data_IF_962581330988
#
_entry.id   IF_962581330988
#
_cell.length_a   1.000
_cell.length_b   1.000
_cell.length_c   1.000
_cell.angle_alpha   90.00
_cell.angle_beta   90.00
_cell.angle_gamma   90.00
#
_symmetry.space_group_name_H-M   'P 1'
#
loop_
_entity.id
_entity.type
_entity.pdbx_description
1 polymer ?
#
# COMPACT_ATOMS: atom_id res chain seq x y z
N UNK A 1 2.15 11.04 6.54
CA UNK A 1 3.17 10.74 7.74
C UNK A 1 3.14 8.77 7.88
N UNK A 2 4.74 9.04 8.13
CA UNK A 2 4.95 7.72 7.95
C UNK A 2 4.70 6.89 9.35
N UNK A 3 4.91 6.02 9.46
CA UNK A 3 4.49 5.12 10.98
C UNK A 3 5.94 4.22 11.18
N UNK A 4 5.99 2.89 9.89
CA UNK A 4 7.24 2.48 10.49
C UNK A 4 7.59 1.39 9.12
N UNK A 5 9.13 1.19 9.34
CA UNK A 5 9.47 0.15 8.25
C UNK A 5 8.71 -1.46 8.81
N UNK A 6 8.91 -2.27 7.84
CA UNK A 6 8.43 -3.53 7.62
C UNK A 6 9.87 -4.08 7.37
N UNK A 7 9.84 -5.54 7.55
CA UNK A 7 10.89 -6.55 6.31
C UNK A 7 9.90 -7.68 6.83
N UNK A 8 9.86 -8.20 5.53
CA UNK A 8 9.07 -9.52 5.48
C UNK A 8 9.58 -10.57 4.70
N UNK A 9 9.28 -11.74 4.73
CA UNK A 9 9.61 -12.82 3.72
C UNK A 9 8.35 -13.50 2.96
N UNK A 10 9.22 -13.37 1.53
CA UNK A 10 7.64 -13.50 0.84
C UNK A 10 8.51 -15.38 0.15
N UNK A 11 7.36 -16.13 -0.63
CA UNK A 11 7.99 -17.28 -1.19
C UNK A 11 7.31 -16.36 -2.65
N UNK A 12 8.17 -16.54 -3.48
CA UNK A 12 7.98 -15.98 -4.96
C UNK A 12 8.67 -17.52 -6.01
N UNK A 13 8.14 -17.76 -6.83
CA UNK A 13 8.99 -19.03 -7.91
C UNK A 13 9.78 -20.09 -6.75
N UNK A 14 8.98 -20.28 -5.89
CA UNK A 14 10.02 -21.46 -4.67
C UNK A 14 11.05 -20.91 -4.54
N UNK A 15 11.61 -19.69 -4.32
CA UNK A 15 12.90 -18.93 -3.83
C UNK A 15 12.18 -18.04 -2.65
N UNK A 16 12.73 -17.82 -1.41
CA UNK A 16 12.25 -17.13 -0.48
C UNK A 16 12.95 -15.39 -0.25
N UNK A 17 12.39 -14.31 -0.35
CA UNK A 17 12.81 -13.32 -0.44
C UNK A 17 12.21 -11.97 0.22
N UNK A 18 13.60 -11.44 0.42
CA UNK A 18 12.58 -10.60 1.83
C UNK A 18 12.39 -9.24 1.21
N UNK A 19 11.18 -8.69 1.44
CA UNK A 19 10.74 -7.28 0.75
C UNK A 19 10.71 -6.25 2.09
N UNK A 20 11.26 -5.66 1.39
CA UNK A 20 11.20 -3.91 3.05
C UNK A 20 9.65 -3.25 2.23
N UNK A 21 9.22 -2.90 3.30
CA UNK A 21 8.19 -2.36 2.97
C UNK A 21 8.07 -0.93 4.07
N UNK A 22 7.27 -0.14 3.64
CA UNK A 22 6.59 0.76 4.69
C UNK A 22 5.42 0.96 5.33
N UNK A 23 4.73 1.27 6.28
CA UNK A 23 3.30 1.94 6.64
C UNK A 23 2.88 3.41 6.61
N UNK A 24 2.34 3.63 6.06
CA UNK A 24 2.30 5.21 6.12
C UNK A 24 0.67 5.81 6.51
N UNK A 25 0.21 6.96 6.89
CA UNK A 25 -1.06 7.45 7.13
C UNK A 25 -0.50 8.74 5.90
N UNK A 26 -1.87 9.07 4.95
CA UNK A 26 -1.77 10.02 3.98
C UNK A 26 -2.41 10.62 3.73
N UNK A 27 -2.81 11.96 3.03
CA UNK A 27 -4.00 12.37 2.61
C UNK A 27 -4.02 12.67 0.88
N UNK A 28 -5.29 12.46 0.70
CA UNK A 28 -4.52 13.04 -1.26
C UNK A 28 -5.70 14.39 -0.92
N UNK A 29 -4.77 15.25 -1.87
CA UNK A 29 -5.65 16.91 -2.10
C UNK A 29 -6.69 16.92 -3.06
N UNK A 30 -7.47 17.60 -2.83
CA UNK A 30 -8.75 17.60 -3.46
C UNK A 30 -8.84 17.71 -5.04
N UNK A 31 -7.37 18.12 -5.49
CA UNK A 31 -7.01 17.88 -7.15
C UNK A 31 -6.66 17.06 -7.85
N UNK A 32 -6.49 15.97 -7.06
CA UNK A 32 -6.07 14.49 -7.66
C UNK A 32 -7.45 13.70 -8.25
N UNK A 33 -6.86 13.00 -9.43
CA UNK A 33 -8.08 12.40 -10.03
C UNK A 33 -8.00 11.29 -8.99
N UNK A 34 -9.63 11.11 -8.89
CA UNK A 34 -10.55 10.47 -8.04
C UNK A 34 -11.00 8.93 -8.63
N UNK A 35 -10.83 8.79 -9.83
CA UNK A 35 -10.85 7.59 -10.49
C UNK A 35 -9.17 6.72 -9.85
N UNK A 36 -7.85 7.57 -10.17
CA UNK A 36 -7.13 6.58 -9.58
C UNK A 36 -6.84 6.63 -8.25
N UNK A 37 -7.66 7.22 -7.57
CA UNK A 37 -7.54 7.32 -6.49
C UNK A 37 -8.88 6.52 -6.11
N UNK A 38 -9.45 6.24 -6.79
CA UNK A 38 -10.24 4.63 -6.31
C UNK A 38 -9.70 3.46 -6.69
N UNK A 39 -9.31 3.59 -7.93
CA UNK A 39 -8.73 2.50 -8.44
C UNK A 39 -7.11 1.79 -7.15
N UNK A 40 -6.27 2.76 -6.51
CA UNK A 40 -5.48 2.24 -5.24
C UNK A 40 -6.33 1.87 -4.43
N UNK A 41 -7.59 2.08 -3.97
CA UNK A 41 -8.85 1.89 -2.99
C UNK A 41 -8.96 0.18 -3.21
N UNK A 42 -9.01 -0.14 -4.47
CA UNK A 42 -9.84 -1.07 -4.97
C UNK A 42 -8.52 -2.20 -5.16
N UNK A 43 -7.59 -1.79 -5.58
CA UNK A 43 -6.25 -2.40 -5.83
C UNK A 43 -5.08 -2.59 -4.91
N UNK A 44 -4.97 -1.04 -3.95
CA UNK A 44 -3.93 -1.47 -3.49
C UNK A 44 -2.68 -0.47 -4.33
N UNK A 45 -2.26 0.33 -3.22
CA UNK A 45 -1.02 1.22 -3.95
C UNK A 45 0.17 0.78 -4.11
N UNK A 46 1.19 1.06 -4.83
CA UNK A 46 2.45 0.58 -5.17
C UNK A 46 2.81 -0.42 -6.14
N UNK A 47 3.66 -1.76 -5.42
CA UNK A 47 3.75 -3.15 -6.29
C UNK A 47 3.20 -4.20 -5.19
N UNK A 48 2.99 -4.84 -6.23
CA UNK A 48 2.93 -6.64 -5.17
C UNK A 48 1.44 -6.90 -4.74
N UNK A 49 0.39 -5.72 -4.80
CA UNK A 49 -0.92 -6.01 -4.38
C UNK A 49 -1.88 -7.08 -4.52
N UNK A 50 -1.20 -8.18 -5.10
CA UNK A 50 -1.86 -9.71 -4.98
C UNK A 50 -0.70 -10.58 -3.95
N UNK A 51 -0.12 -9.87 -3.60
CA UNK A 51 0.75 -10.62 -2.44
C UNK A 51 0.39 -10.04 -1.19
N UNK A 52 -0.48 -8.99 -1.05
CA UNK A 52 -1.09 -8.40 0.45
C UNK A 52 -0.08 -6.91 0.72
N UNK A 53 0.69 -6.22 -0.03
CA UNK A 53 1.02 -5.18 -0.09
C UNK A 53 0.55 -4.37 -0.94
N UNK A 54 0.24 -2.69 -0.20
CA UNK A 54 -0.05 -1.65 -0.46
C UNK A 54 -1.30 -1.47 -0.39
N UNK A 55 -2.34 -2.35 0.22
CA UNK A 55 -4.10 -1.87 0.91
C UNK A 55 -3.88 -1.07 1.91
N UNK A 56 -4.85 -0.05 1.84
CA UNK A 56 -5.50 1.01 2.24
C UNK A 56 -6.96 1.13 3.15
N UNK A 57 -6.82 1.59 4.19
CA UNK A 57 -8.24 1.74 4.54
C UNK A 57 -8.78 3.36 4.36
N UNK A 58 -9.76 3.76 3.94
CA UNK A 58 -9.98 5.14 4.41
C UNK A 58 -10.55 5.24 5.80
N UNK A 59 -9.92 6.56 6.01
CA UNK A 59 -10.07 7.13 7.40
C UNK A 59 -10.91 8.14 7.47
N UNK A 60 -11.90 8.17 8.21
CA UNK A 60 -12.73 9.27 8.19
C UNK A 60 -11.67 10.13 9.26
N UNK A 61 -11.60 11.71 9.45
CA UNK A 61 -11.53 12.54 9.86
C UNK A 61 -12.59 12.62 10.79
N UNK A 62 -11.82 12.54 12.54
CA UNK A 62 -13.04 13.22 12.89
C UNK A 62 -13.34 14.68 13.43
#
# INVERSE_FOLDING_TARGET
MFKKKISTRINLHDTEQIVIGSLWEFSFDHELNIELIQFGLDCGFGERNSMGFGFVNVKKMP
#
